data_IF_846781651640
#
_entry.id   IF_846781651640
#
_cell.length_a   1.000
_cell.length_b   1.000
_cell.length_c   1.000
_cell.angle_alpha   90.00
_cell.angle_beta   90.00
_cell.angle_gamma   90.00
#
_symmetry.space_group_name_H-M   'P 1'
#
loop_
_entity.id
_entity.type
_entity.pdbx_description
1 polymer ?
#
# COMPACT_ATOMS: atom_id res chain seq x y z
N UNK A 1 -14.28 19.47 -30.35
CA UNK A 1 -14.66 17.91 -29.85
C UNK A 1 -13.26 18.14 -28.58
N UNK A 2 -13.75 17.74 -27.75
CA UNK A 2 -12.90 17.19 -26.42
C UNK A 2 -13.84 17.20 -25.37
N UNK A 3 -14.79 16.31 -25.16
CA UNK A 3 -15.73 15.83 -24.47
C UNK A 3 -14.96 14.85 -22.87
N UNK A 4 -14.89 15.66 -22.04
CA UNK A 4 -15.02 15.01 -20.75
C UNK A 4 -14.84 13.53 -20.63
N UNK A 5 -13.65 12.96 -20.44
CA UNK A 5 -13.64 11.57 -19.83
C UNK A 5 -13.59 11.07 -18.05
N UNK A 6 -14.81 10.78 -18.06
CA UNK A 6 -14.73 10.26 -17.03
C UNK A 6 -14.32 10.45 -15.10
N UNK A 7 -15.56 10.58 -14.90
CA UNK A 7 -15.78 10.51 -13.27
C UNK A 7 -17.00 9.41 -13.30
N UNK A 8 -16.74 8.39 -13.12
CA UNK A 8 -17.36 7.24 -12.73
C UNK A 8 -17.48 7.59 -11.03
N UNK A 9 -17.99 8.33 -10.32
CA UNK A 9 -18.63 8.83 -8.90
C UNK A 9 -19.05 7.01 -8.25
N UNK A 10 -18.31 6.01 -8.21
CA UNK A 10 -18.87 4.79 -7.19
C UNK A 10 -19.31 5.71 -5.90
N UNK A 11 -20.31 5.47 -5.58
CA UNK A 11 -21.39 5.97 -4.18
C UNK A 11 -21.14 5.87 -3.41
N UNK A 12 -19.72 4.79 -2.98
CA UNK A 12 -19.26 4.13 -1.87
C UNK A 12 -18.02 4.96 -1.27
N UNK A 13 -17.69 6.02 -1.74
CA UNK A 13 -16.17 6.70 -1.60
C UNK A 13 -16.34 7.58 -1.12
N UNK A 14 -16.39 7.71 0.23
CA UNK A 14 -15.86 9.06 1.04
C UNK A 14 -14.47 9.27 0.71
N UNK A 15 -14.29 9.70 -0.28
CA UNK A 15 -12.67 10.29 -1.09
C UNK A 15 -12.38 11.32 -0.74
N UNK A 16 -11.53 11.34 0.57
CA UNK A 16 -10.63 12.19 1.03
C UNK A 16 -9.08 12.55 -0.01
N UNK A 17 -9.14 13.45 -0.90
CA UNK A 17 -8.48 13.76 -2.18
C UNK A 17 -7.95 15.32 -1.87
N UNK A 18 -7.15 15.79 -1.14
CA UNK A 18 -6.17 17.05 -1.43
C UNK A 18 -5.50 17.08 -2.20
N UNK A 19 -5.60 17.67 -3.04
CA UNK A 19 -4.35 18.30 -4.19
C UNK A 19 -2.81 18.65 -3.40
N UNK A 20 -1.82 17.69 -4.08
CA UNK A 20 -0.35 18.36 -3.55
C UNK A 20 -0.41 17.64 -2.11
N UNK A 21 -1.11 16.77 -1.65
CA UNK A 21 -0.97 15.77 -0.67
C UNK A 21 -0.60 13.90 -1.64
N UNK A 22 0.33 13.02 -1.61
CA UNK A 22 0.16 11.88 -2.63
C UNK A 22 -0.56 10.81 -1.81
N UNK A 23 -1.86 10.95 -1.11
CA UNK A 23 -2.41 10.32 -0.51
C UNK A 23 -4.09 10.08 -0.43
N UNK A 24 -4.78 9.25 -0.50
CA UNK A 24 -6.26 8.57 -1.38
C UNK A 24 -7.07 8.22 0.49
N UNK A 25 -7.92 8.38 1.10
CA UNK A 25 -8.38 7.72 1.38
C UNK A 25 -9.82 7.27 0.99
N UNK A 26 -9.91 5.55 0.66
CA UNK A 26 -11.46 5.39 0.02
C UNK A 26 -11.82 3.86 0.49
N UNK A 27 -12.72 3.81 0.61
CA UNK A 27 -12.73 1.88 0.92
C UNK A 27 -12.77 1.61 2.44
N UNK A 28 -12.61 3.00 3.44
CA UNK A 28 -12.09 2.72 4.53
C UNK A 28 -10.56 2.34 4.60
N UNK A 29 -9.27 2.52 3.42
CA UNK A 29 -8.24 2.42 3.50
C UNK A 29 -7.82 3.50 3.09
N UNK A 30 -6.26 3.89 3.85
CA UNK A 30 -5.69 4.66 3.32
C UNK A 30 -4.94 4.15 2.39
N UNK A 31 -4.30 5.00 1.25
CA UNK A 31 -3.82 5.11 0.22
C UNK A 31 -2.34 6.08 -0.46
N UNK A 32 -1.16 5.35 -0.44
CA UNK A 32 -0.52 6.47 -0.85
C UNK A 32 -0.20 6.11 -2.55
N UNK A 33 -0.21 7.21 -3.37
CA UNK A 33 -0.05 7.68 -4.99
C UNK A 33 0.95 7.97 -4.77
N UNK A 34 1.94 7.26 -5.72
CA UNK A 34 3.34 7.63 -5.90
C UNK A 34 3.62 8.51 -7.25
N UNK A 35 4.06 8.64 -8.04
CA UNK A 35 4.62 9.59 -9.56
C UNK A 35 4.26 9.01 -10.31
N UNK A 36 4.47 7.59 -10.85
CA UNK A 36 3.67 6.74 -11.51
C UNK A 36 2.38 6.60 -11.45
N UNK A 37 1.64 6.97 -10.47
CA UNK A 37 0.30 7.14 -10.80
C UNK A 37 -0.23 5.78 -9.81
N UNK A 38 0.68 4.74 -9.42
CA UNK A 38 0.41 3.48 -8.81
C UNK A 38 0.22 4.22 -7.26
N UNK A 39 -1.04 3.05 -6.95
CA UNK A 39 -1.58 3.30 -5.26
C UNK A 39 -0.62 2.02 -4.49
N UNK A 40 0.13 2.40 -3.21
CA UNK A 40 0.39 1.60 -2.43
C UNK A 40 -0.43 2.12 -1.24
N UNK A 41 -0.86 0.52 -0.43
CA UNK A 41 -1.73 0.40 0.61
C UNK A 41 -0.98 1.23 1.69
N UNK A 42 -1.19 2.13 2.76
CA UNK A 42 -0.69 2.29 3.69
C UNK A 42 -0.91 1.40 5.06
N UNK A 43 0.32 0.66 5.46
CA UNK A 43 0.20 -0.25 6.34
C UNK A 43 0.07 0.33 8.05
N UNK A 44 -0.52 0.33 8.98
CA UNK A 44 -0.14 1.48 10.50
C UNK A 44 1.37 0.05 10.94
N UNK A 45 1.86 0.93 11.87
CA UNK A 45 2.90 0.59 12.65
C UNK A 45 2.54 -0.94 13.11
N UNK A 46 1.51 -0.81 14.47
CA UNK A 46 1.08 -2.07 14.83
C UNK A 46 0.57 -3.31 13.73
N UNK A 47 0.28 -3.22 12.64
CA UNK A 47 0.33 -4.26 11.88
C UNK A 47 1.68 -5.14 11.20
N UNK A 48 2.43 -4.62 11.01
CA UNK A 48 3.49 -4.82 10.31
C UNK A 48 4.18 -6.10 11.08
N UNK A 49 4.32 -6.20 12.11
CA UNK A 49 4.54 -7.78 12.52
C UNK A 49 3.55 -8.80 12.24
N UNK A 50 2.34 -8.16 11.98
CA UNK A 50 1.26 -9.60 11.67
C UNK A 50 1.41 -10.02 10.22
N UNK A 51 1.83 -8.82 9.35
CA UNK A 51 1.70 -9.16 7.95
C UNK A 51 3.41 -9.78 7.57
N UNK A 52 4.11 -9.69 8.68
CA UNK A 52 5.60 -10.22 8.32
C UNK A 52 5.34 -12.08 8.50
N UNK A 53 4.50 -11.84 9.52
CA UNK A 53 4.52 -13.31 10.16
C UNK A 53 3.25 -14.01 8.94
N UNK A 54 2.19 -13.58 8.49
CA UNK A 54 1.59 -14.18 7.41
C UNK A 54 2.16 -14.54 6.49
N UNK A 55 3.30 -13.45 5.88
CA UNK A 55 4.17 -13.75 4.81
C UNK A 55 5.28 -15.01 5.02
N UNK A 56 5.81 -14.58 6.10
CA UNK A 56 6.42 -15.75 6.41
C UNK A 56 6.24 -17.35 6.59
N UNK A 57 5.21 -16.81 7.28
CA UNK A 57 4.21 -18.48 7.29
C UNK A 57 3.81 -19.37 6.31
N UNK A 58 3.30 -18.67 5.28
CA UNK A 58 3.07 -19.09 3.83
C UNK A 58 4.39 -19.24 2.92
N UNK A 59 5.84 -18.86 3.26
CA UNK A 59 6.69 -18.97 2.51
C UNK A 59 7.89 -19.31 3.57
N UNK A 60 8.17 -20.24 4.06
CA UNK A 60 8.94 -20.97 5.17
C UNK A 60 10.56 -20.61 4.63
N UNK A 61 11.25 -20.71 3.11
CA UNK A 61 12.33 -20.67 2.63
C UNK A 61 12.92 -19.38 2.23
N UNK A 62 12.06 -18.47 1.78
CA UNK A 62 12.09 -17.35 1.03
C UNK A 62 13.03 -16.08 1.64
N UNK A 63 14.21 -15.91 1.10
CA UNK A 63 15.15 -14.68 1.55
C UNK A 63 14.14 -13.39 1.55
N UNK A 64 14.70 -12.33 1.90
CA UNK A 64 14.45 -10.85 2.49
C UNK A 64 14.22 -10.04 1.04
N UNK A 65 14.88 -10.49 0.23
CA UNK A 65 14.22 -9.80 -1.44
C UNK A 65 13.15 -10.42 -1.92
N UNK A 66 12.20 -11.43 -1.33
CA UNK A 66 11.06 -12.23 -1.70
C UNK A 66 9.59 -11.50 -0.99
N UNK A 67 10.02 -11.17 0.26
CA UNK A 67 9.31 -10.71 0.97
C UNK A 67 8.87 -9.52 0.69
N UNK A 68 10.67 -8.39 0.70
CA UNK A 68 10.54 -7.25 -0.08
C UNK A 68 9.34 -6.81 -1.29
N UNK A 69 9.58 -8.44 -2.64
CA UNK A 69 8.75 -8.11 -3.57
C UNK A 69 7.09 -8.22 -3.53
N UNK A 70 6.92 -8.88 -2.34
CA UNK A 70 5.43 -9.15 -2.07
C UNK A 70 5.35 -8.14 -0.89
N UNK A 71 5.41 -7.13 -0.49
CA UNK A 71 5.47 -5.92 -0.01
C UNK A 71 5.21 -4.95 -1.09
N UNK A 72 5.74 -5.17 -2.37
CA UNK A 72 5.84 -3.77 -3.56
C UNK A 72 5.06 -3.00 -3.38
N UNK A 73 3.50 -3.64 -3.12
CA UNK A 73 2.34 -2.49 -3.09
C UNK A 73 2.08 -2.05 -2.00
N UNK A 74 2.72 -2.68 -0.53
CA UNK A 74 2.25 -2.08 0.54
C UNK A 74 3.20 -0.51 0.98
N UNK A 75 2.68 0.78 1.54
CA UNK A 75 3.33 1.80 2.23
C UNK A 75 3.96 1.36 3.66
N UNK A 76 4.90 1.08 3.16
CA UNK A 76 5.08 0.85 5.15
C UNK A 76 6.21 0.93 5.38
N UNK A 77 6.41 2.31 6.60
CA UNK A 77 7.66 2.99 7.23
C UNK A 77 8.76 2.20 7.15
N UNK A 78 10.52 2.25 6.91
CA UNK A 78 11.40 1.54 7.00
C UNK A 78 11.27 -0.09 7.21
N UNK A 79 9.88 0.07 5.61
CA UNK A 79 9.89 -1.31 5.24
C UNK A 79 11.29 -2.57 5.36
N UNK A 80 12.31 -2.01 4.64
CA UNK A 80 13.75 -3.22 4.52
C UNK A 80 14.25 -3.73 5.98
N UNK A 81 14.08 -2.41 7.29
CA UNK A 81 14.54 -2.95 8.21
C UNK A 81 13.77 -3.77 8.98
N UNK A 82 11.97 -3.36 8.73
CA UNK A 82 11.25 -4.49 9.80
C UNK A 82 11.26 -5.86 8.80
N UNK A 83 11.35 -5.90 7.31
CA UNK A 83 11.99 -7.43 6.81
C UNK A 83 13.28 -7.99 7.24
N UNK A 84 14.33 -7.25 7.36
CA UNK A 84 15.82 -7.72 7.75
C UNK A 84 15.37 -8.10 9.71
N UNK A 85 15.22 -7.49 10.53
CA UNK A 85 14.52 -8.03 11.45
C UNK A 85 14.21 -8.88 12.11
N UNK A 86 13.20 -9.27 10.61
CA UNK A 86 12.23 -10.03 11.13
C UNK A 86 12.82 -11.95 10.26
N UNK A 87 13.20 -11.94 9.35
CA UNK A 87 13.99 -12.82 8.61
C UNK A 87 15.57 -13.32 9.50
#
# INVERSE_FOLDING_TARGET
DLKEKGKRIDEDSDGFFRAGMPFIFTYGLLYNIRTNGTRSLCVPHNMIGRILEALHDEKQYFADERMLYDLRRLSIHNKTYHVKEYV
#
